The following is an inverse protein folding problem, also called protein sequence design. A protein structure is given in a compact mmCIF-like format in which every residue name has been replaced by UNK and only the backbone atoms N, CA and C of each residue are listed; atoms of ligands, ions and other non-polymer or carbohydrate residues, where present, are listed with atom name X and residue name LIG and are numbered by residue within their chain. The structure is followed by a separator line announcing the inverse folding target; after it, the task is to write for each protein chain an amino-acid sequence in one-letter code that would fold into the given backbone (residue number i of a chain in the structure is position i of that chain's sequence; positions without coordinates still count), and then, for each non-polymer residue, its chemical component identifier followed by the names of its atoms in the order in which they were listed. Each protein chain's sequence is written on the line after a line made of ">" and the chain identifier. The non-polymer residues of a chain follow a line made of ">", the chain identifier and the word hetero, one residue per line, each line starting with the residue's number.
data_IF_295904142237
#
_entry.id   IF_295904142237
#
_cell.length_a   1.000
_cell.length_b   1.000
_cell.length_c   1.000
_cell.angle_alpha   90.00
_cell.angle_beta   90.00
_cell.angle_gamma   90.00
#
_symmetry.space_group_name_H-M   'P 1'
#
loop_
_entity.id
_entity.type
_entity.pdbx_description
1 polymer ?
#
# COMPACT_ATOMS: atom_id res chain seq x y z
N UNK A 1 -9.07 14.86 -27.77
CA UNK A 1 -8.19 14.29 -26.58
C UNK A 1 -9.85 13.99 -25.28
N UNK A 2 -10.11 13.19 -25.02
CA UNK A 2 -10.91 12.56 -24.36
C UNK A 2 -11.14 12.84 -23.22
N UNK A 3 -9.61 12.78 -22.42
CA UNK A 3 -9.39 12.60 -21.14
C UNK A 3 -8.92 14.31 -20.18
N UNK A 4 -9.21 15.16 -21.52
CA UNK A 4 -8.56 16.14 -20.50
C UNK A 4 -9.51 17.25 -19.85
N UNK A 5 -9.33 17.14 -18.52
CA UNK A 5 -9.32 18.15 -17.79
C UNK A 5 -9.87 19.70 -17.33
N UNK A 6 -9.84 20.86 -17.87
CA UNK A 6 -9.92 22.59 -17.82
C UNK A 6 -10.12 22.64 -16.15
N UNK A 7 -8.63 23.29 -16.01
CA UNK A 7 -9.01 23.55 -14.61
C UNK A 7 -7.76 25.29 -14.76
N UNK A 8 -8.48 26.20 -13.30
CA UNK A 8 -7.95 27.24 -13.45
C UNK A 8 -6.81 27.67 -11.73
N UNK A 9 -5.65 27.31 -12.09
CA UNK A 9 -5.12 27.61 -10.65
C UNK A 9 -5.26 28.63 -9.79
N UNK A 10 -5.89 29.97 -10.58
CA UNK A 10 -5.86 31.20 -9.93
C UNK A 10 -7.84 31.06 -9.12
N UNK A 11 -8.59 30.66 -9.68
CA UNK A 11 -9.81 30.48 -9.01
C UNK A 11 -10.26 29.59 -8.38
N UNK A 12 -9.30 28.26 -8.62
CA UNK A 12 -9.66 26.67 -8.03
C UNK A 12 -10.54 26.19 -8.70
N UNK A 13 -10.82 26.88 -10.09
CA UNK A 13 -12.05 26.17 -10.72
C UNK A 13 -11.17 25.01 -11.64
N UNK A 14 -12.39 23.26 -11.25
CA UNK A 14 -11.74 22.44 -11.84
C UNK A 14 -10.86 21.76 -11.05
N UNK A 15 -10.23 21.99 -10.49
CA UNK A 15 -8.92 21.19 -8.94
C UNK A 15 -9.31 19.88 -8.66
N UNK A 16 -10.71 19.92 -8.32
CA UNK A 16 -11.47 18.30 -7.30
C UNK A 16 -11.62 17.79 -8.47
N UNK A 17 -12.11 18.07 -9.67
CA UNK A 17 -12.53 16.99 -11.08
C UNK A 17 -11.18 16.36 -11.11
N UNK A 18 -9.90 17.35 -11.45
CA UNK A 18 -8.52 17.16 -12.09
C UNK A 18 -7.70 15.53 -10.67
N UNK A 19 -8.24 16.13 -9.34
CA UNK A 19 -7.60 15.54 -8.56
C UNK A 19 -8.37 14.14 -8.39
N UNK A 20 -9.56 14.23 -8.38
CA UNK A 20 -10.60 12.83 -8.80
C UNK A 20 -9.73 11.94 -10.29
N UNK A 21 -9.97 12.54 -11.17
CA UNK A 21 -9.29 11.72 -12.54
C UNK A 21 -8.10 11.46 -12.14
N UNK A 22 -6.98 12.28 -12.03
CA UNK A 22 -5.61 11.75 -11.30
C UNK A 22 -5.57 10.43 -10.32
N UNK A 23 -6.75 10.24 -9.17
CA UNK A 23 -6.64 9.34 -8.17
C UNK A 23 -7.18 8.11 -8.29
N UNK A 24 -8.22 8.37 -10.29
CA UNK A 24 -8.47 7.13 -10.89
C UNK A 24 -7.22 6.55 -11.84
N UNK A 25 -6.82 7.30 -11.99
CA UNK A 25 -5.43 6.94 -12.65
C UNK A 25 -4.17 6.64 -12.25
N UNK A 26 -3.81 6.82 -10.88
CA UNK A 26 -2.78 6.48 -9.96
C UNK A 26 -3.41 4.74 -9.99
N UNK A 27 -1.93 4.29 -9.73
CA UNK A 27 -1.79 2.70 -8.88
C UNK A 27 -2.56 2.81 -7.93
N UNK A 28 -3.57 1.85 -7.81
CA UNK A 28 -3.83 1.97 -6.08
C UNK A 28 -2.99 0.59 -5.48
N UNK A 29 -2.17 1.07 -4.49
CA UNK A 29 -1.77 0.09 -3.55
C UNK A 29 -1.99 -1.41 -3.41
N UNK A 30 -1.90 -2.60 -3.95
CA UNK A 30 -2.55 -3.06 -4.74
C UNK A 30 -3.17 -4.08 -3.80
N UNK A 31 -2.47 -4.11 -2.52
CA UNK A 31 -3.25 -4.94 -1.28
C UNK A 31 -3.02 -4.47 -0.22
N UNK A 32 -3.55 -4.57 0.97
CA UNK A 32 -3.20 -3.91 1.98
C UNK A 32 -3.52 -4.65 2.76
N UNK A 33 -2.27 -4.95 4.37
CA UNK A 33 -1.63 -6.59 4.44
C UNK A 33 -0.96 -6.08 6.23
N UNK A 34 -1.61 -6.77 7.18
CA UNK A 34 -0.55 -7.04 7.92
C UNK A 34 -0.30 -8.48 8.52
N UNK A 35 0.68 -8.21 8.47
CA UNK A 35 1.48 -9.23 8.81
C UNK A 35 2.32 -9.55 10.09
N UNK A 36 2.86 -10.91 10.31
CA UNK A 36 3.53 -11.22 11.50
C UNK A 36 4.91 -12.02 10.78
N UNK A 37 5.66 -11.42 10.39
CA UNK A 37 7.11 -11.87 10.03
C UNK A 37 7.95 -12.80 11.28
N UNK A 38 7.93 -14.07 11.12
CA UNK A 38 9.20 -14.51 12.61
C UNK A 38 11.07 -13.90 11.61
N UNK A 39 11.49 -13.75 12.91
CA UNK A 39 12.88 -13.49 12.57
C UNK A 39 13.92 -13.96 11.70
N UNK A 40 13.30 -15.25 11.46
CA UNK A 40 14.23 -16.35 10.81
C UNK A 40 13.93 -15.86 9.28
N UNK A 41 12.73 -15.37 9.44
CA UNK A 41 12.00 -14.97 7.54
C UNK A 41 12.43 -13.52 7.27
N UNK A 42 13.65 -13.02 7.91
CA UNK A 42 14.30 -11.87 7.60
C UNK A 42 14.04 -11.11 5.68
N UNK A 43 13.98 -12.31 5.17
CA UNK A 43 13.61 -11.97 3.51
C UNK A 43 12.67 -11.35 3.04
N UNK A 44 11.62 -11.72 4.00
CA UNK A 44 10.28 -11.48 3.83
C UNK A 44 9.93 -9.93 3.85
N UNK A 45 10.25 -9.26 5.06
CA UNK A 45 10.75 -8.00 6.18
C UNK A 45 11.57 -7.38 4.31
N UNK A 46 12.70 -7.72 4.09
CA UNK A 46 13.27 -7.13 2.71
C UNK A 46 12.36 -6.80 1.95
N UNK A 47 11.45 -7.91 1.38
CA UNK A 47 10.90 -7.89 -0.28
C UNK A 47 9.70 -7.07 0.26
N UNK A 48 9.01 -6.66 1.70
CA UNK A 48 8.01 -5.57 1.70
C UNK A 48 8.48 -3.97 1.62
N UNK A 49 9.85 -4.13 2.09
CA UNK A 49 10.62 -2.91 1.43
C UNK A 49 11.00 -2.65 0.26
N UNK A 50 11.41 -3.44 -0.36
CA UNK A 50 11.80 -3.57 -1.92
C UNK A 50 10.40 -3.30 -2.57
N UNK A 51 9.61 -4.06 -2.44
CA UNK A 51 7.89 -4.63 -3.57
C UNK A 51 6.82 -3.80 -2.95
N UNK A 52 7.17 -3.46 -1.70
CA UNK A 52 5.77 -2.97 -1.17
C UNK A 52 5.85 -1.31 -0.12
N UNK A 53 5.20 -1.28 -0.11
CA UNK A 53 5.30 0.61 1.13
C UNK A 53 4.66 -0.08 2.26
N UNK A 54 5.47 -0.10 3.58
CA UNK A 54 5.25 -0.06 4.85
C UNK A 54 4.76 1.23 5.37
N UNK A 55 3.43 0.73 6.41
CA UNK A 55 2.85 1.90 7.05
C UNK A 55 3.02 1.92 8.37
N UNK A 56 3.67 0.77 8.96
CA UNK A 56 4.00 0.66 10.58
C UNK A 56 4.98 -0.58 10.57
N UNK A 57 5.58 -0.57 11.67
CA UNK A 57 6.52 -1.80 11.81
C UNK A 57 6.58 -1.83 13.27
N UNK A 58 5.99 -2.76 14.35
CA UNK A 58 6.21 -3.11 15.77
C UNK A 58 6.78 -4.71 15.84
N UNK A 59 7.78 -4.76 16.85
CA UNK A 59 8.01 -6.10 17.61
C UNK A 59 7.05 -6.47 18.14
N UNK A 60 6.81 -7.85 18.54
CA UNK A 60 6.44 -8.73 18.84
C UNK A 60 7.47 -10.30 19.12
N UNK A 61 6.38 -11.07 20.03
CA UNK A 61 7.10 -11.93 20.96
C UNK A 61 7.49 -13.44 19.19
N UNK A 62 6.17 -12.94 18.65
CA UNK A 62 6.44 -14.05 17.13
C UNK A 62 7.32 -13.42 16.55
N UNK A 63 7.63 -12.20 15.91
CA UNK A 63 8.56 -11.47 15.47
C UNK A 63 8.50 -10.33 15.05
N UNK A 64 8.18 -9.68 14.05
CA UNK A 64 8.28 -8.30 13.34
C UNK A 64 6.91 -8.28 12.77
N UNK A 65 6.16 -7.63 13.69
CA UNK A 65 4.51 -7.44 13.04
C UNK A 65 4.46 -6.15 12.20
N UNK A 66 4.16 -6.11 10.29
CA UNK A 66 4.21 -4.93 9.43
C UNK A 66 3.24 -5.04 8.96
N UNK A 67 2.80 -4.04 9.01
CA UNK A 67 1.02 -3.08 8.08
C UNK A 67 1.94 -2.86 7.15
N UNK A 68 1.73 -2.77 5.79
CA UNK A 68 1.93 -2.45 4.54
C UNK A 68 0.89 -2.46 3.17
N UNK A 69 1.09 -1.99 2.54
CA UNK A 69 0.55 -2.13 0.88
C UNK A 69 1.63 -2.85 0.52
N UNK A 70 1.32 -3.95 -0.74
CA UNK A 70 2.18 -4.72 -1.65
C UNK A 70 1.21 -4.87 -2.96
N UNK A 71 2.27 -5.13 -3.77
CA UNK A 71 1.79 -6.03 -5.04
C UNK A 71 0.93 -7.27 -4.75
N UNK A 72 0.09 -7.75 -5.57
CA UNK A 72 -1.04 -8.85 -5.58
C UNK A 72 -0.18 -10.12 -5.08
N UNK A 73 1.14 -10.06 -6.25
CA UNK A 73 2.22 -10.89 -6.30
C UNK A 73 2.79 -11.38 -4.33
N UNK A 74 3.41 -9.95 -4.14
CA UNK A 74 3.73 -10.04 -2.41
C UNK A 74 2.74 -10.13 -1.40
N UNK A 75 1.87 -10.14 -2.18
CA UNK A 75 0.45 -10.34 -0.90
C UNK A 75 0.47 -11.84 -1.03
N UNK A 76 0.46 -12.56 -1.64
CA UNK A 76 -0.17 -14.43 -1.69
C UNK A 76 1.44 -14.47 -1.01
N UNK A 77 2.85 -14.61 -1.16
CA UNK A 77 4.08 -15.35 -1.06
C UNK A 77 3.54 -14.37 0.76
N UNK A 78 3.48 -13.39 1.33
CA UNK A 78 3.04 -13.52 2.95
C UNK A 78 2.05 -13.60 3.40
N UNK A 79 0.64 -14.32 2.75
CA UNK A 79 -0.40 -14.19 3.13
C UNK A 79 -0.65 -15.53 4.36
N UNK A 80 1.08 -16.71 4.29
CA UNK A 80 0.98 -17.54 5.35
C UNK A 80 0.92 -16.84 6.59
N UNK A 81 1.52 -15.91 6.88
CA UNK A 81 1.93 -14.88 8.06
C UNK A 81 1.01 -13.52 8.54
N UNK A 82 -0.10 -13.42 7.61
CA UNK A 82 -1.47 -12.57 7.38
C UNK A 82 -2.10 -12.89 9.16
N UNK A 83 -2.02 -11.63 9.90
CA UNK A 83 -2.91 -11.62 10.70
C UNK A 83 -4.25 -10.82 10.47
N UNK A 84 -5.61 -11.85 11.15
CA UNK A 84 -6.52 -11.22 10.56
C UNK A 84 -7.01 -10.12 11.70
N UNK A 85 -6.96 -8.63 11.08
CA UNK A 85 -6.78 -7.13 11.39
C UNK A 85 -8.22 -7.83 12.69
N UNK A 86 -8.51 -7.21 13.59
CA UNK A 86 -9.54 -7.61 14.57
C UNK A 86 -10.10 -5.91 14.58
N UNK A 87 -10.70 -6.28 13.67
CA UNK A 87 -12.19 -4.79 13.32
C UNK A 87 -12.62 -4.60 14.71
#
# INVERSE_FOLDING_TARGET
>A
MPDAVFVSAKTGEGIDELQARIAELLPNPEVELTVVVPYDRGDLVSLLHDRGRIIETTYVEAGTRVHAFATPEVATLVEPYAVAEAL
#
